data_IF_957640202603
#
_entry.id   IF_957640202603
#
_cell.length_a   1.000
_cell.length_b   1.000
_cell.length_c   1.000
_cell.angle_alpha   90.00
_cell.angle_beta   90.00
_cell.angle_gamma   90.00
#
_symmetry.space_group_name_H-M   'P 1'
#
loop_
_entity.id
_entity.type
_entity.pdbx_description
1 polymer ?
#
# COMPACT_ATOMS: atom_id res chain seq x y z
N UNK A 1 -21.36 -6.14 -1.61
CA UNK A 1 -19.92 -5.07 -1.74
C UNK A 1 -19.07 -5.50 -0.22
N UNK A 2 -17.31 -5.74 -0.87
CA UNK A 2 -16.77 -6.02 0.30
C UNK A 2 -16.22 -4.95 1.23
N UNK A 3 -15.89 -5.20 2.17
CA UNK A 3 -15.79 -3.73 3.35
C UNK A 3 -14.90 -4.74 4.43
N UNK A 4 -13.43 -3.54 3.75
CA UNK A 4 -11.92 -3.63 4.19
C UNK A 4 -11.88 -2.66 4.97
N UNK A 5 -11.31 -3.14 6.76
CA UNK A 5 -10.62 -2.39 7.73
C UNK A 5 -9.32 -2.61 7.47
N UNK A 6 -8.55 -1.79 7.54
CA UNK A 6 -7.14 -1.73 6.79
C UNK A 6 -6.19 -0.60 7.54
N UNK A 7 -5.59 -1.44 8.70
CA UNK A 7 -4.34 -0.26 9.30
C UNK A 7 -2.62 -1.05 8.70
N UNK A 8 -2.25 0.52 8.49
CA UNK A 8 -0.84 0.28 7.83
C UNK A 8 -0.20 1.33 8.50
N UNK A 9 1.41 0.64 9.03
CA UNK A 9 2.01 1.39 9.46
C UNK A 9 2.99 1.58 8.47
N UNK A 10 3.63 2.72 7.75
CA UNK A 10 4.44 2.53 6.50
C UNK A 10 5.72 3.11 7.14
N UNK A 11 6.27 2.63 7.65
CA UNK A 11 7.67 2.80 8.52
C UNK A 11 8.95 2.41 7.78
N UNK A 12 9.78 3.30 7.83
CA UNK A 12 10.95 3.23 7.22
C UNK A 12 11.64 1.96 7.21
N UNK A 13 11.29 1.17 8.05
CA UNK A 13 12.28 -0.14 8.39
C UNK A 13 11.49 -1.16 7.96
N UNK A 14 10.08 -0.96 7.75
CA UNK A 14 8.98 -2.36 7.54
C UNK A 14 7.86 -1.76 7.09
N UNK A 15 6.75 -1.64 6.36
CA UNK A 15 5.50 -1.72 6.23
C UNK A 15 4.44 -2.76 7.28
N UNK A 16 4.38 -2.49 8.01
CA UNK A 16 3.07 -3.88 8.59
C UNK A 16 1.81 -3.11 8.38
N UNK A 17 1.16 -4.59 8.36
CA UNK A 17 0.01 -4.08 7.89
C UNK A 17 -1.27 -5.05 8.93
N UNK A 18 -2.31 -4.80 9.34
CA UNK A 18 -3.35 -5.33 9.93
C UNK A 18 -5.00 -5.23 9.14
N UNK A 19 -5.62 -5.89 8.75
CA UNK A 19 -6.38 -6.08 8.04
C UNK A 19 -7.55 -6.79 8.97
N UNK A 20 -8.84 -6.78 8.13
CA UNK A 20 -10.16 -7.53 8.81
C UNK A 20 -11.45 -7.08 7.08
N UNK A 21 -11.47 -8.42 6.93
CA UNK A 21 -13.13 -8.28 6.02
C UNK A 21 -14.35 -8.40 6.91
N UNK A 22 -15.01 -7.33 6.79
CA UNK A 22 -16.15 -7.48 7.86
C UNK A 22 -16.75 -8.66 8.12
N UNK A 23 -16.80 -10.07 7.26
CA UNK A 23 -17.41 -10.66 7.21
C UNK A 23 -16.20 -12.15 8.06
N UNK A 24 -15.30 -11.60 8.55
CA UNK A 24 -14.30 -12.70 9.12
C UNK A 24 -13.95 -12.34 10.20
N UNK A 25 -13.91 -13.46 10.90
CA UNK A 25 -13.99 -13.22 12.58
C UNK A 25 -12.72 -12.82 13.60
N UNK A 26 -12.06 -12.88 12.59
CA UNK A 26 -10.42 -12.75 13.18
C UNK A 26 -9.60 -11.81 12.07
N UNK A 27 -8.50 -10.70 12.93
CA UNK A 27 -7.90 -10.09 12.02
C UNK A 27 -6.56 -10.79 11.32
N UNK A 28 -6.17 -10.32 9.82
CA UNK A 28 -5.03 -10.95 9.41
C UNK A 28 -3.78 -9.83 9.64
N UNK A 29 -2.33 -10.17 9.60
CA UNK A 29 -1.70 -9.27 9.68
C UNK A 29 -0.57 -9.94 8.17
N UNK A 30 0.31 -8.95 7.41
CA UNK A 30 1.03 -8.91 6.45
C UNK A 30 2.55 -7.99 6.86
N UNK A 31 3.70 -8.42 6.61
CA UNK A 31 4.88 -7.76 6.21
C UNK A 31 5.07 -7.43 5.15
N UNK A 32 5.67 -6.77 4.78
CA UNK A 32 6.19 -6.29 3.59
C UNK A 32 7.49 -5.18 4.13
N UNK A 33 8.26 -5.23 3.07
CA UNK A 33 9.64 -4.07 2.75
C UNK A 33 9.45 -2.87 2.80
N UNK A 34 10.01 -2.19 3.34
CA UNK A 34 9.58 -0.90 3.05
C UNK A 34 9.48 0.16 1.74
N UNK A 35 10.69 -0.92 0.53
CA UNK A 35 10.82 -0.31 -0.36
C UNK A 35 9.57 0.23 -1.44
N UNK A 36 9.77 1.09 -2.46
CA UNK A 36 9.28 1.60 -3.42
C UNK A 36 10.35 2.63 -4.15
N UNK A 37 9.97 1.86 -5.27
CA UNK A 37 10.75 2.12 -6.75
C UNK A 37 9.95 2.79 -7.84
N UNK A 38 9.80 3.32 -8.93
CA UNK A 38 9.20 4.10 -9.79
C UNK A 38 10.06 3.48 -10.83
N UNK A 39 9.24 2.63 -11.77
CA UNK A 39 9.90 2.11 -13.16
C UNK A 39 9.72 2.47 -14.42
N UNK A 40 10.21 2.09 -15.30
CA UNK A 40 9.99 2.57 -16.49
C UNK A 40 8.86 1.29 -16.94
N UNK A 41 7.92 1.42 -17.76
CA UNK A 41 6.92 -0.05 -17.86
C UNK A 41 7.69 -0.80 -18.47
N UNK A 42 8.50 -0.73 -19.42
CA UNK A 42 8.95 -1.79 -20.11
C UNK A 42 10.07 -2.44 -19.40
N UNK A 43 10.51 -2.16 -18.17
CA UNK A 43 11.68 -2.85 -16.99
C UNK A 43 10.75 -4.18 -16.77
N UNK A 44 9.11 -3.65 -15.94
CA UNK A 44 8.38 -4.46 -15.32
C UNK A 44 8.00 -5.68 -16.41
N UNK A 45 7.75 -5.35 -17.60
CA UNK A 45 7.65 -6.12 -19.08
C UNK A 45 8.68 -7.56 -19.03
N UNK A 46 9.50 -6.49 -19.55
CA UNK A 46 10.85 -7.78 -19.41
C UNK A 46 11.12 -8.19 -17.95
N UNK A 47 11.32 -7.59 -16.89
CA UNK A 47 11.22 -8.72 -15.80
C UNK A 47 9.85 -10.11 -15.78
N UNK A 48 9.23 -9.88 -16.24
CA UNK A 48 7.39 -10.98 -16.31
C UNK A 48 7.82 -11.84 -17.52
N UNK A 49 8.10 -11.26 -18.54
CA UNK A 49 8.74 -12.14 -19.78
C UNK A 49 9.61 -13.09 -18.99
N UNK A 50 11.04 -12.89 -18.22
CA UNK A 50 11.74 -13.41 -18.23
C UNK A 50 10.82 -14.48 -16.88
N UNK A 51 10.18 -14.51 -16.13
CA UNK A 51 10.04 -15.11 -15.31
C UNK A 51 8.88 -16.17 -15.27
N UNK A 52 8.38 -16.17 -17.14
CA UNK A 52 7.05 -16.76 -17.15
C UNK A 52 7.29 -18.64 -16.85
N UNK A 53 8.27 -18.97 -17.10
CA UNK A 53 8.75 -20.08 -16.61
C UNK A 53 8.66 -20.63 -15.19
N UNK A 54 8.57 -19.92 -14.51
CA UNK A 54 9.20 -20.18 -12.30
C UNK A 54 7.88 -19.91 -12.05
N UNK A 55 6.02 -19.97 -12.18
CA UNK A 55 5.07 -20.19 -11.23
C UNK A 55 4.85 -18.89 -11.12
N UNK A 56 3.67 -18.29 -10.22
CA UNK A 56 3.70 -16.98 -9.63
C UNK A 56 4.19 -17.12 -8.29
N UNK A 57 4.56 -15.55 -7.71
CA UNK A 57 5.12 -15.76 -6.28
C UNK A 57 3.84 -15.30 -5.69
N UNK A 58 4.48 -15.47 -4.38
CA UNK A 58 2.83 -14.83 -3.37
C UNK A 58 2.61 -13.47 -3.43
N UNK A 59 1.79 -12.35 -3.72
CA UNK A 59 1.34 -10.86 -3.65
C UNK A 59 2.01 -10.10 -3.35
N UNK A 60 2.56 -10.22 -1.65
CA UNK A 60 3.84 -9.62 -1.20
C UNK A 60 5.01 -9.89 -1.46
N UNK A 61 5.76 -10.77 -2.26
CA UNK A 61 6.70 -10.98 -2.85
C UNK A 61 6.94 -10.35 -4.33
N UNK A 62 6.00 -10.40 -5.10
CA UNK A 62 5.78 -9.55 -6.45
C UNK A 62 4.91 -8.30 -6.68
N UNK A 63 5.05 -7.48 -5.90
CA UNK A 63 3.72 -6.45 -5.46
C UNK A 63 4.28 -5.16 -6.37
N UNK A 64 3.64 -5.06 -7.34
CA UNK A 64 3.70 -3.79 -8.38
C UNK A 64 2.31 -3.60 -8.77
N UNK A 65 2.12 -2.32 -8.96
CA UNK A 65 1.24 -1.48 -9.35
C UNK A 65 1.06 -0.43 -10.41
N UNK A 66 0.20 -0.18 -11.09
CA UNK A 66 0.17 0.68 -12.40
C UNK A 66 -1.07 1.58 -11.71
N UNK A 67 -0.45 2.98 -12.33
CA UNK A 67 -1.86 4.04 -11.63
C UNK A 67 -0.85 5.13 -12.90
N UNK A 68 -2.22 5.32 -13.72
CA UNK A 68 -1.92 6.01 -15.01
C UNK A 68 -0.76 5.35 -16.18
N UNK A 69 0.18 6.48 -16.50
CA UNK A 69 1.25 5.96 -17.25
C UNK A 69 2.38 5.09 -16.39
N UNK A 70 2.17 5.69 -15.31
CA UNK A 70 3.28 5.29 -13.85
C UNK A 70 3.37 4.17 -13.67
N UNK A 71 4.66 2.97 -13.36
CA UNK A 71 4.82 1.97 -12.62
C UNK A 71 5.66 1.55 -11.29
N UNK A 72 4.87 1.14 -10.25
CA UNK A 72 5.48 1.23 -8.85
C UNK A 72 5.71 -0.04 -8.52
N UNK A 73 7.19 -0.66 -7.97
CA UNK A 73 7.30 -1.90 -7.49
C UNK A 73 7.59 -1.82 -6.35
N UNK A 74 6.91 -2.17 -5.05
CA UNK A 74 6.75 -2.69 -4.14
C UNK A 74 6.94 -3.26 -3.36
N UNK A 75 7.79 -3.57 -1.89
CA UNK A 75 8.08 -4.67 -0.97
C UNK A 75 9.39 -5.37 -1.51
N UNK A 76 9.32 -6.49 -1.60
CA UNK A 76 10.71 -7.22 -1.99
C UNK A 76 10.75 -6.92 -3.70
N UNK A 77 10.09 -6.90 -4.40
CA UNK A 77 9.91 -7.07 -5.72
C UNK A 77 10.86 -5.50 -6.02
N UNK A 78 10.91 -4.40 -5.45
CA UNK A 78 11.79 -3.27 -5.50
C UNK A 78 13.09 -3.29 -5.58
N UNK A 79 13.24 -4.06 -4.57
CA UNK A 79 15.31 -4.80 -4.97
C UNK A 79 15.70 -5.17 -5.87
N UNK A 80 14.76 -5.26 -6.77
CA UNK A 80 14.98 -6.46 -8.31
C UNK A 80 15.23 -5.36 -9.15
N UNK A 81 14.97 -4.07 -8.52
CA UNK A 81 15.10 -2.97 -9.63
C UNK A 81 16.04 -1.66 -9.20
N UNK A 82 16.68 -1.96 -8.42
CA UNK A 82 17.35 -0.53 -7.31
C UNK A 82 18.15 -0.29 -8.64
N UNK A 83 18.31 1.13 -8.88
CA UNK A 83 19.09 2.19 -9.61
C UNK A 83 20.40 2.55 -8.47
N UNK A 84 21.22 2.60 -9.08
CA UNK A 84 22.09 3.75 -8.17
C UNK A 84 22.02 5.18 -7.80
N UNK A 85 22.52 5.70 -7.14
CA UNK A 85 21.72 6.91 -6.66
C UNK A 85 19.98 6.90 -6.29
N UNK A 86 20.22 6.93 -4.60
CA UNK A 86 18.94 6.87 -3.34
C UNK A 86 19.00 8.61 -3.30
N UNK A 87 19.44 9.78 -3.81
CA UNK A 87 19.83 10.68 -3.72
C UNK A 87 18.50 11.93 -3.68
N UNK A 88 17.12 11.27 -3.76
CA UNK A 88 15.92 11.87 -3.79
C UNK A 88 14.44 11.19 -3.68
N UNK A 89 14.49 10.47 -2.44
CA UNK A 89 13.74 9.41 -1.97
C UNK A 89 12.08 10.57 -1.35
N UNK A 90 11.45 11.06 -2.32
CA UNK A 90 10.14 11.47 -1.54
C UNK A 90 9.13 10.44 -0.59
N UNK A 91 9.53 10.03 0.80
CA UNK A 91 9.44 9.13 1.90
C UNK A 91 7.68 9.01 1.39
N UNK A 92 7.08 10.55 1.45
CA UNK A 92 5.45 10.67 1.47
C UNK A 92 5.30 9.99 0.12
N UNK A 93 5.51 9.71 -0.72
CA UNK A 93 4.96 9.46 -1.79
C UNK A 93 5.24 7.68 -1.80
N UNK A 94 5.99 7.48 -1.48
CA UNK A 94 5.88 6.19 -0.98
C UNK A 94 4.58 5.38 -0.04
N UNK A 95 4.26 6.25 1.06
CA UNK A 95 3.26 5.38 1.78
C UNK A 95 1.83 5.42 0.92
N UNK A 96 1.46 6.47 0.16
CA UNK A 96 0.43 5.85 -1.13
C UNK A 96 0.55 5.11 -1.75
N UNK A 97 1.60 4.57 -2.45
CA UNK A 97 1.94 3.35 -3.09
C UNK A 97 1.90 1.85 -2.41
N UNK A 98 2.46 1.91 -0.97
CA UNK A 98 2.47 1.01 -0.04
C UNK A 98 1.02 0.69 0.58
N UNK A 99 0.55 1.79 0.96
CA UNK A 99 -1.44 1.28 0.87
C UNK A 99 -2.33 0.88 -0.17
N UNK A 100 -1.32 1.36 -1.39
CA UNK A 100 -2.68 0.65 -2.77
C UNK A 100 -2.19 -1.14 -3.04
N UNK A 101 -0.57 -1.04 -2.61
CA UNK A 101 0.18 -2.55 -3.02
C UNK A 101 -0.53 -3.03 -1.61
N UNK A 102 -0.83 -3.01 -0.73
CA UNK A 102 -1.06 -3.29 0.50
C UNK A 102 -2.94 -4.24 0.16
N UNK A 103 -3.93 -3.20 -0.22
CA UNK A 103 -4.83 -3.59 -0.62
C UNK A 103 -5.32 -4.43 -1.97
N UNK A 104 -4.13 -4.22 -2.24
CA UNK A 104 -4.24 -5.14 -3.75
C UNK A 104 -3.28 -6.42 -3.66
N UNK A 105 -2.27 -7.05 -2.39
CA UNK A 105 -1.44 -8.07 -1.83
C UNK A 105 -2.62 -8.87 -0.98
N UNK A 106 -3.85 -8.33 -0.73
CA UNK A 106 -5.26 -8.18 0.49
C UNK A 106 -6.04 -8.95 -0.32
N UNK A 107 -6.26 -8.57 -1.38
CA UNK A 107 -7.24 -8.84 -2.78
C UNK A 107 -6.93 -9.71 -3.29
N UNK A 108 -6.07 -9.72 -3.71
CA UNK A 108 -5.35 -11.45 -4.49
C UNK A 108 -5.08 -12.58 -3.50
N UNK A 109 -4.88 -12.22 -2.17
CA UNK A 109 -4.54 -13.36 -1.41
C UNK A 109 -5.46 -14.11 -0.75
N UNK A 110 -6.96 -13.34 -0.47
CA UNK A 110 -8.14 -14.05 -0.39
C UNK A 110 -8.89 -13.85 -1.37
N UNK A 111 -8.13 -13.76 -2.50
CA UNK A 111 -9.36 -14.27 -4.08
C UNK A 111 -10.15 -13.34 -4.13
N UNK A 112 -10.28 -12.19 -3.26
CA UNK A 112 -11.66 -11.15 -3.61
C UNK A 112 -12.28 -11.43 -4.91
N UNK A 113 -13.53 -11.54 -4.98
CA UNK A 113 -14.00 -11.76 -6.23
C UNK A 113 -14.78 -10.23 -6.62
N UNK A 114 -14.06 -9.37 -6.91
CA UNK A 114 -14.68 -7.91 -6.91
C UNK A 114 -15.69 -7.32 -7.99
N UNK A 115 -15.38 -8.00 -9.04
CA UNK A 115 -16.25 -8.22 -10.32
C UNK A 115 -16.45 -6.78 -10.53
N UNK A 116 -17.85 -6.19 -11.09
CA UNK A 116 -17.69 -4.43 -11.10
C UNK A 116 -18.10 -4.09 -9.71
N UNK A 117 -18.17 -4.47 -8.40
CA UNK A 117 -18.49 -4.11 -7.42
C UNK A 117 -17.16 -3.26 -6.81
N UNK A 118 -17.13 -2.10 -6.16
CA UNK A 118 -16.22 -1.47 -5.24
C UNK A 118 -15.76 -2.15 -3.97
N UNK A 119 -14.48 -2.16 -3.63
CA UNK A 119 -14.07 -2.82 -2.44
C UNK A 119 -14.36 -1.36 -1.47
N UNK A 120 -15.48 -1.18 -0.18
CA UNK A 120 -14.82 -0.09 0.47
C UNK A 120 -14.08 -0.30 1.40
N UNK A 121 -13.02 0.61 1.61
CA UNK A 121 -12.31 0.24 2.74
C UNK A 121 -11.97 1.74 4.13
N UNK A 122 -12.03 1.09 4.99
CA UNK A 122 -11.83 1.81 6.30
C UNK A 122 -10.81 1.90 6.27
N UNK A 123 -9.91 3.32 6.35
CA UNK A 123 -8.17 3.07 6.43
C UNK A 123 -7.65 4.04 7.83
N UNK A 124 -6.85 3.05 8.51
CA UNK A 124 -5.80 3.74 9.66
C UNK A 124 -4.55 3.81 8.94
N UNK A 125 -3.88 4.70 8.84
CA UNK A 125 -2.51 5.19 8.37
C UNK A 125 -1.16 5.95 8.79
N UNK A 126 -0.55 4.82 9.44
CA UNK A 126 0.70 5.53 10.13
C UNK A 126 1.68 6.55 8.88
N UNK A 127 1.59 7.76 9.08
CA UNK A 127 2.88 8.42 7.99
C UNK A 127 3.93 8.98 8.98
N UNK A 128 5.34 9.23 8.65
CA UNK A 128 6.32 9.98 9.34
C UNK A 128 6.26 11.48 9.78
N UNK A 129 6.29 11.50 11.16
CA UNK A 129 6.24 13.10 11.71
C UNK A 129 6.14 13.84 10.72
N UNK A 130 7.29 14.52 10.19
CA UNK A 130 7.89 15.12 9.61
C UNK A 130 7.07 15.82 8.20
N UNK A 131 5.84 14.45 7.74
CA UNK A 131 5.11 14.55 6.92
C UNK A 131 3.33 15.02 7.12
N UNK A 132 3.65 14.99 8.06
CA UNK A 132 1.89 14.64 8.95
C UNK A 132 1.25 15.90 9.02
N UNK A 133 2.27 17.32 8.09
CA UNK A 133 1.83 18.24 7.57
C UNK A 133 1.06 18.52 6.37
N UNK A 134 1.17 17.65 5.79
CA UNK A 134 0.71 16.97 4.22
C UNK A 134 0.00 16.18 4.25
N UNK A 135 -0.64 15.85 5.62
CA UNK A 135 -1.94 14.94 5.26
C UNK A 135 -2.96 14.98 4.24
N UNK A 136 -3.70 16.68 4.25
CA UNK A 136 -4.76 16.60 3.24
C UNK A 136 -4.06 15.94 1.99
N UNK A 137 -3.20 16.73 1.60
CA UNK A 137 -2.47 16.42 0.32
C UNK A 137 -2.64 14.90 0.44
N UNK A 138 -2.34 14.11 0.85
CA UNK A 138 -2.23 12.50 1.13
C UNK A 138 -3.56 12.12 0.76
N UNK A 139 -4.67 12.49 1.88
CA UNK A 139 -5.67 12.17 1.59
C UNK A 139 -6.47 11.79 0.67
N UNK A 140 -6.04 13.38 -0.39
CA UNK A 140 -6.70 13.46 -1.68
C UNK A 140 -6.14 12.37 -2.72
N UNK A 141 -4.30 12.69 -2.77
CA UNK A 141 -3.63 11.75 -3.74
C UNK A 141 -4.00 10.04 -3.55
N UNK A 142 -4.18 9.45 -2.33
CA UNK A 142 -4.54 8.54 -1.83
C UNK A 142 -5.99 7.64 -2.76
N UNK A 143 -7.21 9.24 -2.38
CA UNK A 143 -8.25 8.42 -3.14
C UNK A 143 -7.88 8.99 -4.14
N UNK A 144 -7.36 9.63 -5.07
CA UNK A 144 -7.06 9.35 -6.41
C UNK A 144 -6.73 8.43 -6.96
N UNK A 145 -5.46 7.78 -6.36
CA UNK A 145 -5.07 6.67 -6.53
C UNK A 145 -6.17 5.07 -6.49
N UNK A 146 -6.82 5.40 -5.21
CA UNK A 146 -7.54 4.14 -4.73
C UNK A 146 -9.13 3.71 -5.63
N UNK A 147 -9.66 5.07 -6.48
CA UNK A 147 -10.28 5.66 -7.30
C UNK A 147 -10.15 4.48 -9.15
N UNK A 148 -9.02 3.93 -8.83
CA UNK A 148 -8.48 3.22 -10.31
C UNK A 148 -7.10 2.97 -10.24
N UNK A 149 -6.88 1.93 -9.69
CA UNK A 149 -5.16 1.38 -9.89
C UNK A 149 -5.19 0.41 -10.64
N UNK A 150 -4.12 -0.24 -11.35
CA UNK A 150 -3.76 -1.82 -11.61
C UNK A 150 -3.01 -2.41 -10.26
N UNK A 151 -3.63 -3.58 -9.53
CA UNK A 151 -2.23 -4.42 -9.17
C UNK A 151 -2.11 -6.05 -9.62
N UNK A 152 -0.95 -6.09 -10.05
CA UNK A 152 -0.36 -7.25 -10.98
C UNK A 152 -1.34 -7.49 -12.06
N UNK A 153 -1.33 -7.08 -13.01
CA UNK A 153 -2.58 -7.18 -14.12
C UNK A 153 -3.66 -6.64 -13.91
N UNK A 154 -4.21 -6.64 -12.62
CA UNK A 154 -5.89 -6.27 -12.13
C UNK A 154 -6.21 -5.29 -11.51
N UNK A 155 -7.15 -4.95 -12.67
CA UNK A 155 -7.96 -3.29 -12.10
C UNK A 155 -8.56 -3.31 -11.03
N UNK A 156 -7.98 -2.81 -10.09
CA UNK A 156 -9.00 -2.10 -9.02
C UNK A 156 -9.17 -1.12 -8.52
N UNK A 157 -10.72 -1.05 -7.98
CA UNK A 157 -11.52 -0.07 -7.90
C UNK A 157 -12.00 0.03 -6.25
N UNK A 158 -11.37 1.41 -5.57
CA UNK A 158 -11.88 1.41 -4.05
C UNK A 158 -12.31 2.53 -3.74
N UNK A 159 -13.45 2.71 -3.05
CA UNK A 159 -13.77 3.22 -1.89
C UNK A 159 -13.86 3.81 -0.76
N UNK A 160 -13.35 4.90 -0.52
CA UNK A 160 -12.81 4.92 1.05
C UNK A 160 -13.96 5.17 1.68
N UNK A 161 -14.69 4.51 2.91
CA UNK A 161 -15.75 5.02 3.82
C UNK A 161 -15.34 5.57 4.81
N UNK A 162 -13.90 5.33 5.47
CA UNK A 162 -13.48 6.42 6.26
C UNK A 162 -11.90 6.29 6.35
N UNK A 163 -11.16 7.33 6.45
CA UNK A 163 -9.69 7.65 6.60
C UNK A 163 -9.00 8.19 7.69
N UNK A 164 -8.23 7.98 8.91
CA UNK A 164 -8.01 8.11 10.10
C UNK A 164 -6.01 8.21 9.61
N UNK A 165 -5.75 9.32 9.14
CA UNK A 165 -4.15 9.50 9.29
C UNK A 165 -3.58 10.16 10.73
N UNK A 166 -2.14 9.46 11.24
CA UNK A 166 -1.80 9.75 12.56
C UNK A 166 -0.19 9.68 11.83
N UNK A 167 0.12 10.50 12.77
CA UNK A 167 1.86 10.84 12.43
C UNK A 167 2.34 9.67 13.29
N UNK A 168 3.34 8.61 12.82
CA UNK A 168 4.19 7.82 13.43
C UNK A 168 4.72 7.90 14.65
N UNK A 169 4.29 7.23 15.99
CA UNK A 169 5.17 7.40 17.39
C UNK A 169 4.30 8.42 18.01
N UNK A 170 3.03 8.53 17.15
CA UNK A 170 1.78 10.12 17.42
C UNK A 170 1.03 9.24 18.96
N UNK A 171 0.67 7.74 18.92
CA UNK A 171 0.77 6.66 20.29
C UNK A 171 1.17 7.42 21.01
N UNK A 172 2.70 7.52 21.15
CA UNK A 172 3.10 7.56 22.71
C UNK A 172 3.48 9.35 22.94
N UNK A 173 2.60 9.71 22.11
CA UNK A 173 2.56 11.50 22.50
C UNK A 173 1.11 11.80 23.21
N UNK A 174 0.67 11.13 22.99
CA UNK A 174 -1.24 10.86 23.44
C UNK A 174 -1.34 10.33 24.79
N UNK A 175 -0.65 9.18 24.85
CA UNK A 175 -0.29 8.94 26.34
C UNK A 175 0.13 9.92 27.45
N UNK A 176 1.01 10.66 26.94
CA UNK A 176 1.59 11.45 27.94
C UNK A 176 1.02 12.71 28.01
N UNK A 177 -0.01 12.67 27.28
CA UNK A 177 -1.02 14.14 27.46
C UNK A 177 -1.98 13.77 28.22
N UNK A 178 -2.65 12.38 28.11
CA UNK A 178 -4.03 11.86 28.46
C UNK A 178 -3.66 11.20 30.19
N UNK A 179 -2.13 11.63 30.85
CA UNK A 179 -1.60 11.40 31.97
C UNK A 179 -1.61 12.62 32.57
N UNK A 180 -0.86 13.82 31.71
CA UNK A 180 -1.48 14.95 32.46
C UNK A 180 -2.50 16.05 32.29
N UNK A 181 -3.85 15.91 32.28
CA UNK A 181 -4.89 16.03 32.26
C UNK A 181 -5.35 15.14 33.55
#
# INVERSE_FOLDING_TARGET
MAVLYLSVDCGGSQTKIIYQLADSESPGYLLMSPLVEEIKPEKIVTYLDRKSSLGSPAPDREAYLKWQERVFVVGDLAREFDPEDRTSEQKYENALYKVAAAIGVIVERLKLKLGKKKLEVHLGVLIPWDEYNDRSIFEERLRKILAGFEFRGVSLCCSIGSMLVRPEGGWHCGYLYSQAG
#
